data_IF_510763621648
#
_entry.id   IF_510763621648
#
_cell.length_a   1.000
_cell.length_b   1.000
_cell.length_c   1.000
_cell.angle_alpha   90.00
_cell.angle_beta   90.00
_cell.angle_gamma   90.00
#
_symmetry.space_group_name_H-M   'P 1'
#
loop_
_entity.id
_entity.type
_entity.pdbx_description
1 polymer ?
#
# COMPACT_ATOMS: atom_id res chain seq x y z
N UNK A 1 -6.45 -13.42 22.89
CA UNK A 1 -5.76 -12.40 21.75
C UNK A 1 -4.62 -12.52 22.16
N UNK A 2 -3.55 -12.31 21.07
CA UNK A 2 -1.94 -13.17 20.63
C UNK A 2 -1.40 -11.22 19.80
N UNK A 3 -0.39 -11.07 20.46
CA UNK A 3 0.32 -10.71 19.64
C UNK A 3 1.68 -10.71 18.91
N UNK A 4 2.14 -10.80 17.51
CA UNK A 4 2.83 -11.10 17.15
C UNK A 4 3.72 -9.47 16.85
N UNK A 5 5.01 -9.67 17.64
CA UNK A 5 5.74 -8.51 17.16
C UNK A 5 7.00 -8.90 16.62
N UNK A 6 7.72 -8.49 15.58
CA UNK A 6 9.12 -8.87 14.57
C UNK A 6 9.83 -7.64 14.13
N UNK A 7 10.80 -7.60 14.23
CA UNK A 7 11.83 -6.47 13.19
C UNK A 7 12.08 -7.40 11.74
N UNK A 8 12.43 -8.88 11.79
CA UNK A 8 12.55 -9.94 10.69
C UNK A 8 11.63 -10.84 9.80
N UNK A 9 12.34 -11.57 8.74
CA UNK A 9 11.25 -12.44 8.19
C UNK A 9 11.38 -13.81 8.82
N UNK A 10 10.65 -14.63 8.89
CA UNK A 10 9.95 -15.78 9.40
C UNK A 10 10.21 -17.04 8.18
N UNK A 11 11.20 -18.30 8.17
CA UNK A 11 10.73 -19.35 7.58
C UNK A 11 9.92 -19.73 6.71
N UNK A 12 9.20 -20.04 7.85
CA UNK A 12 7.35 -20.58 7.70
C UNK A 12 6.32 -20.41 7.35
N UNK A 13 6.57 -19.26 7.14
CA UNK A 13 5.22 -17.98 6.60
C UNK A 13 3.90 -18.48 6.29
N UNK A 14 4.01 -19.35 5.49
CA UNK A 14 2.93 -19.73 4.39
C UNK A 14 2.15 -20.92 5.68
N UNK A 15 2.97 -21.93 5.93
CA UNK A 15 2.74 -22.97 6.84
C UNK A 15 2.03 -22.41 7.91
N UNK A 16 2.46 -20.85 8.90
CA UNK A 16 1.61 -21.00 9.76
C UNK A 16 0.84 -20.54 9.72
N UNK A 17 0.65 -19.51 8.49
CA UNK A 17 -0.62 -18.76 7.46
C UNK A 17 -1.66 -20.11 7.72
N UNK A 18 -1.50 -21.18 6.90
CA UNK A 18 -2.31 -22.64 6.41
C UNK A 18 -3.22 -23.25 7.84
N UNK A 19 -2.10 -23.22 8.54
CA UNK A 19 -2.12 -23.91 10.12
C UNK A 19 -3.15 -22.91 10.95
N UNK A 20 -3.09 -21.70 10.90
CA UNK A 20 -4.36 -20.96 11.16
C UNK A 20 -5.75 -20.87 10.77
N UNK A 21 -5.20 -21.03 9.72
CA UNK A 21 -6.54 -21.49 8.61
C UNK A 21 -7.41 -22.85 8.83
N UNK A 22 -6.75 -24.04 9.12
CA UNK A 22 -7.25 -24.74 9.37
C UNK A 22 -7.69 -24.83 10.92
N UNK A 23 -7.18 -24.02 12.09
CA UNK A 23 -7.49 -23.84 13.40
C UNK A 23 -9.11 -23.03 13.15
N UNK A 24 -8.90 -21.52 12.27
CA UNK A 24 -10.59 -21.02 12.09
C UNK A 24 -11.24 -21.89 11.29
N UNK A 25 -11.17 -22.92 10.45
CA UNK A 25 -12.33 -23.54 10.24
C UNK A 25 -12.85 -24.45 10.97
N UNK A 26 -11.80 -25.05 11.85
CA UNK A 26 -12.26 -26.03 13.21
C UNK A 26 -12.57 -25.95 14.72
N UNK A 27 -12.55 -24.35 14.57
CA UNK A 27 -12.71 -23.64 15.90
C UNK A 27 -13.79 -22.56 15.47
N UNK A 28 -13.91 -22.03 14.58
CA UNK A 28 -14.53 -20.84 14.47
C UNK A 28 -14.63 -19.73 15.21
N UNK A 29 -15.44 -19.30 15.94
CA UNK A 29 -15.24 -18.02 16.74
C UNK A 29 -14.40 -18.24 17.70
N UNK A 30 -14.23 -19.75 18.37
CA UNK A 30 -13.27 -20.09 19.15
C UNK A 30 -11.90 -19.77 19.17
N UNK A 31 -11.62 -19.42 17.75
CA UNK A 31 -9.83 -19.46 17.03
C UNK A 31 -9.19 -17.71 17.80
N UNK A 32 -8.24 -17.91 18.17
CA UNK A 32 -7.20 -16.57 18.88
C UNK A 32 -7.35 -15.92 17.88
N UNK A 33 -7.98 -14.69 18.26
CA UNK A 33 -7.38 -13.38 17.77
C UNK A 33 -5.90 -13.04 17.86
N UNK A 34 -4.85 -12.99 16.40
CA UNK A 34 -4.10 -12.45 16.19
C UNK A 34 -3.72 -11.38 15.68
N UNK A 35 -2.92 -10.23 16.98
CA UNK A 35 -2.44 -9.29 16.16
C UNK A 35 -1.50 -9.04 15.69
N UNK A 36 -0.37 -8.31 14.67
CA UNK A 36 0.76 -8.57 13.67
C UNK A 36 1.61 -6.99 13.86
N UNK A 37 2.51 -6.77 14.21
CA UNK A 37 3.65 -5.72 14.71
C UNK A 37 4.72 -6.08 13.65
N UNK A 38 4.88 -5.84 12.66
CA UNK A 38 6.35 -5.39 11.59
C UNK A 38 7.02 -4.30 11.84
N UNK A 39 8.59 -4.38 12.51
CA UNK A 39 9.06 -2.97 12.70
C UNK A 39 10.38 -3.43 11.62
N UNK A 40 10.48 -2.01 10.86
CA UNK A 40 11.29 -2.13 9.83
C UNK A 40 11.52 -3.03 8.27
N UNK A 41 11.95 -2.87 7.48
CA UNK A 41 11.80 -3.60 6.18
C UNK A 41 12.43 -5.04 6.14
N UNK A 42 12.90 -5.65 7.06
CA UNK A 42 13.31 -6.47 7.01
C UNK A 42 11.96 -8.18 7.01
N UNK A 43 11.07 -7.61 7.67
CA UNK A 43 10.15 -8.49 8.02
C UNK A 43 9.39 -8.45 6.59
N UNK A 44 8.46 -9.69 6.46
CA UNK A 44 7.37 -9.82 5.49
C UNK A 44 6.18 -9.41 5.58
N UNK A 45 5.89 -8.11 5.76
CA UNK A 45 4.72 -7.07 5.87
C UNK A 45 3.26 -8.38 5.30
N UNK A 46 3.64 -8.80 4.54
CA UNK A 46 2.43 -9.36 3.56
C UNK A 46 2.19 -10.67 4.83
N UNK A 47 3.21 -11.40 4.75
CA UNK A 47 2.58 -12.53 5.84
C UNK A 47 2.00 -11.78 7.07
N UNK A 48 2.38 -11.38 7.65
CA UNK A 48 2.17 -10.70 8.97
C UNK A 48 0.08 -9.73 8.84
N UNK A 49 0.45 -9.52 7.54
CA UNK A 49 -0.82 -8.62 7.24
C UNK A 49 -2.06 -10.13 7.25
N UNK A 50 -1.42 -10.81 6.63
CA UNK A 50 -2.20 -12.16 6.03
C UNK A 50 -2.45 -12.99 7.53
N UNK A 51 -1.81 -13.52 8.60
CA UNK A 51 -1.44 -13.73 9.57
C UNK A 51 -2.81 -13.20 10.62
N UNK A 52 -2.63 -11.78 10.65
CA UNK A 52 -3.69 -11.04 11.09
C UNK A 52 -4.93 -10.99 10.51
N UNK A 53 -5.51 -11.07 9.47
CA UNK A 53 -6.58 -10.98 8.74
C UNK A 53 -6.67 -13.06 9.00
N UNK A 54 -6.06 -13.84 8.91
CA UNK A 54 -7.00 -15.20 9.56
C UNK A 54 -6.88 -15.15 10.68
N UNK A 55 -6.21 -14.23 11.72
CA UNK A 55 -6.50 -14.58 12.67
C UNK A 55 -8.01 -13.48 13.54
N UNK A 56 -8.38 -12.66 12.50
CA UNK A 56 -9.35 -11.44 12.68
C UNK A 56 -8.97 -10.38 13.50
N UNK A 57 -7.47 -9.76 13.36
CA UNK A 57 -6.49 -8.92 14.16
C UNK A 57 -6.74 -8.22 13.33
N UNK A 58 -5.58 -7.51 13.94
CA UNK A 58 -5.01 -5.86 13.12
C UNK A 58 -3.73 -6.23 12.81
N UNK A 59 -3.32 -5.73 11.31
CA UNK A 59 -1.83 -5.21 11.47
C UNK A 59 -1.32 -4.16 10.89
N UNK A 60 -0.30 -3.95 11.94
CA UNK A 60 0.24 -2.32 11.75
C UNK A 60 1.76 -2.75 11.28
N UNK A 61 2.31 -1.56 10.92
CA UNK A 61 3.92 -1.90 10.79
C UNK A 61 4.49 0.03 10.83
N UNK A 62 5.54 -0.30 10.97
CA UNK A 62 6.42 1.03 11.16
C UNK A 62 8.36 1.10 10.58
N UNK A 63 8.56 1.72 10.00
CA UNK A 63 9.97 1.80 9.31
C UNK A 63 10.49 2.92 10.18
N UNK A 64 10.25 3.58 10.76
CA UNK A 64 10.65 4.77 11.05
C UNK A 64 10.71 4.57 12.60
N UNK A 65 11.71 4.21 13.30
CA UNK A 65 11.84 3.64 14.75
C UNK A 65 11.22 4.47 16.14
N UNK A 66 11.76 6.12 15.66
CA UNK A 66 10.56 6.91 16.52
C UNK A 66 9.44 6.97 16.28
N UNK A 67 8.60 5.99 15.63
CA UNK A 67 7.18 5.87 16.09
C UNK A 67 6.90 4.73 16.59
N UNK A 68 7.53 3.75 16.64
CA UNK A 68 7.15 2.67 17.33
C UNK A 68 6.27 2.81 18.33
N UNK A 69 6.66 3.41 19.60
CA UNK A 69 5.65 3.58 20.29
C UNK A 69 4.52 3.94 20.22
N UNK A 70 4.53 4.86 19.42
CA UNK A 70 3.23 5.35 18.91
C UNK A 70 2.14 4.55 18.65
N UNK A 71 2.75 3.61 17.61
CA UNK A 71 2.30 2.75 16.67
C UNK A 71 2.01 1.43 17.41
N UNK A 72 2.72 0.59 18.14
CA UNK A 72 2.25 -0.15 19.31
C UNK A 72 1.46 0.00 20.12
N UNK A 73 1.39 1.31 21.08
CA UNK A 73 0.15 1.89 21.96
C UNK A 73 -1.22 2.10 20.65
N UNK A 74 -1.31 2.39 19.72
CA UNK A 74 -2.08 2.38 19.09
C UNK A 74 -2.72 1.27 18.58
N UNK A 75 -1.85 -0.21 18.05
CA UNK A 75 -2.76 -1.50 17.89
C UNK A 75 -3.15 -2.51 19.11
N UNK A 76 -2.47 -1.72 20.80
CA UNK A 76 -3.22 -2.07 21.56
C UNK A 76 -4.06 -1.86 22.13
N UNK A 77 -4.49 -0.14 22.08
CA UNK A 77 -5.65 0.27 22.18
C UNK A 77 -6.57 0.08 20.94
N UNK A 78 -6.34 -0.42 20.02
CA UNK A 78 -7.69 -0.88 19.02
C UNK A 78 -7.73 -2.14 19.45
N UNK A 79 -7.00 -3.12 19.79
CA UNK A 79 -7.46 -4.80 20.00
C UNK A 79 -7.69 -4.57 21.43
N UNK A 80 -7.96 -4.09 22.08
CA UNK A 80 -8.38 -4.21 23.50
C UNK A 80 -9.77 -3.33 23.39
N UNK A 81 -10.19 -2.50 22.67
CA UNK A 81 -11.74 -1.94 22.52
C UNK A 81 -12.51 -2.25 21.88
N UNK A 82 -12.02 -3.48 21.27
CA UNK A 82 -13.14 -4.34 20.31
C UNK A 82 -14.74 -4.15 20.83
N UNK A 83 -15.63 -3.88 19.76
CA UNK A 83 -16.76 -3.60 20.06
C UNK A 83 -17.89 -4.54 19.32
N UNK A 84 -17.33 -4.97 18.28
CA UNK A 84 -18.08 -6.02 17.49
C UNK A 84 -17.45 -7.13 17.05
N UNK A 85 -17.64 -8.30 17.26
CA UNK A 85 -16.84 -9.10 16.96
C UNK A 85 -17.45 -10.36 15.51
N UNK A 86 -16.65 -11.07 15.00
CA UNK A 86 -17.20 -12.13 13.97
C UNK A 86 -18.44 -11.81 12.95
N UNK A 87 -17.61 -10.22 12.31
CA UNK A 87 -18.26 -9.92 11.58
C UNK A 87 -19.12 -10.93 10.05
N UNK A 88 -19.98 -10.85 9.61
CA UNK A 88 -20.52 -11.24 8.18
C UNK A 88 -21.08 -10.09 7.57
N UNK A 89 -21.20 -10.07 6.38
CA UNK A 89 -21.87 -9.07 5.76
C UNK A 89 -22.36 -10.50 4.65
N UNK A 90 -24.09 -10.35 4.32
CA UNK A 90 -25.05 -11.24 3.79
C UNK A 90 -24.80 -11.16 2.27
N UNK A 91 -24.11 -10.28 1.66
CA UNK A 91 -23.99 -10.15 -0.04
C UNK A 91 -22.20 -10.63 -0.32
N UNK A 92 -21.68 -10.85 1.05
CA UNK A 92 -20.35 -10.98 0.57
C UNK A 92 -20.06 -12.30 -0.01
N UNK A 93 -20.97 -13.68 0.71
CA UNK A 93 -21.17 -14.58 0.23
C UNK A 93 -21.92 -14.84 -1.27
N UNK A 94 -22.70 -13.90 -1.80
CA UNK A 94 -22.27 -14.16 -3.14
C UNK A 94 -21.55 -14.09 -4.10
N UNK A 95 -20.49 -15.06 -4.51
CA UNK A 95 -19.11 -14.72 -5.06
C UNK A 95 -19.34 -14.38 -6.74
N UNK A 96 -20.25 -14.49 -7.18
CA UNK A 96 -20.11 -14.05 -9.21
C UNK A 96 -20.62 -13.03 -9.35
N UNK A 97 -20.84 -11.99 -8.15
CA UNK A 97 -21.07 -10.56 -8.32
C UNK A 97 -20.58 -9.58 -7.79
N UNK A 98 -19.81 -9.71 -6.56
CA UNK A 98 -18.89 -9.34 -5.59
C UNK A 98 -17.69 -9.93 -4.91
N UNK A 99 -16.59 -9.21 -5.97
CA UNK A 99 -15.26 -9.90 -5.19
C UNK A 99 -14.58 -8.98 -4.20
N UNK A 100 -14.28 -9.84 -3.15
CA UNK A 100 -14.16 -9.28 -1.62
C UNK A 100 -12.57 -9.43 -1.43
N UNK A 101 -11.89 -8.45 -1.74
CA UNK A 101 -10.25 -8.84 -1.34
C UNK A 101 -9.53 -9.14 -0.21
N UNK A 102 -10.69 -9.11 0.93
CA UNK A 102 -10.34 -9.70 2.38
C UNK A 102 -10.91 -10.83 2.29
N UNK A 103 -10.06 -12.41 2.83
CA UNK A 103 -10.62 -13.28 2.92
C UNK A 103 -11.07 -13.43 4.51
N UNK A 104 -11.32 -12.70 4.97
CA UNK A 104 -11.52 -13.00 6.80
C UNK A 104 -12.14 -11.00 6.95
N UNK A 105 -13.08 -10.99 7.65
CA UNK A 105 -13.38 -9.91 8.05
C UNK A 105 -12.87 -9.63 9.51
N UNK A 106 -12.01 -8.81 9.87
CA UNK A 106 -11.71 -8.10 11.10
C UNK A 106 -12.67 -7.67 11.69
N UNK A 107 -12.36 -7.78 13.39
CA UNK A 107 -13.71 -7.16 14.24
C UNK A 107 -13.25 -5.90 14.52
N UNK A 108 -14.54 -5.08 14.53
CA UNK A 108 -14.71 -3.79 14.72
C UNK A 108 -14.32 -3.37 16.22
N UNK A 109 -13.29 -2.07 16.70
CA UNK A 109 -12.79 -1.64 17.46
C UNK A 109 -13.02 -0.13 17.45
N UNK A 110 -13.08 0.55 18.70
CA UNK A 110 -13.68 1.48 19.15
C UNK A 110 -12.02 2.55 18.39
N UNK A 111 -13.28 3.71 17.96
CA UNK A 111 -12.22 4.86 17.34
C UNK A 111 -11.70 4.50 15.97
N UNK A 112 -11.91 3.02 15.73
CA UNK A 112 -10.84 2.29 14.74
C UNK A 112 -11.96 2.11 13.53
N UNK A 113 -11.80 2.80 12.13
CA UNK A 113 -12.88 2.32 10.98
C UNK A 113 -12.68 1.15 10.37
N UNK A 114 -13.49 0.14 10.41
CA UNK A 114 -13.59 -0.93 9.57
C UNK A 114 -13.64 -0.68 8.68
N UNK A 115 -12.38 -0.98 7.54
CA UNK A 115 -13.09 -0.58 5.88
C UNK A 115 -12.46 -1.89 5.05
N UNK A 116 -13.42 -2.40 4.09
CA UNK A 116 -13.60 -3.70 3.34
C UNK A 116 -13.61 -3.16 1.95
N UNK A 117 -12.40 -3.15 1.28
CA UNK A 117 -12.33 -2.98 -0.17
C UNK A 117 -12.85 -3.71 -1.02
N UNK A 118 -13.72 -3.80 -2.21
CA UNK A 118 -14.27 -4.73 -3.17
C UNK A 118 -14.74 -4.02 -4.76
N UNK A 119 -14.47 -5.13 -5.74
CA UNK A 119 -14.98 -4.78 -6.91
C UNK A 119 -16.74 -5.78 -6.88
N UNK A 120 -17.47 -4.96 -7.34
CA UNK A 120 -18.99 -5.64 -8.60
C UNK A 120 -19.04 -5.79 -9.59
N UNK A 121 -19.55 -6.49 -10.17
CA UNK A 121 -20.08 -6.89 -11.61
C UNK A 121 -21.61 -6.20 -11.37
N UNK A 122 -22.41 -5.51 -12.04
CA UNK A 122 -23.83 -5.45 -12.33
C UNK A 122 -24.26 -4.18 -11.46
N UNK A 123 -25.30 -5.08 -10.97
CA UNK A 123 -26.03 -4.16 -9.86
C UNK A 123 -25.78 -4.52 -8.55
N UNK A 124 -25.43 -3.40 -7.30
CA UNK A 124 -25.07 -3.41 -5.95
C UNK A 124 -26.61 -3.46 -5.65
N UNK A 125 -26.52 -3.89 -4.48
CA UNK A 125 -27.99 -4.17 -3.66
C UNK A 125 -28.33 -2.47 -2.60
N UNK A 126 -29.54 -2.23 -2.51
CA UNK A 126 -29.40 -0.59 -2.43
C UNK A 126 -29.30 -0.36 0.04
N UNK A 127 -29.27 -2.09 0.13
CA UNK A 127 -29.25 -1.97 1.04
C UNK A 127 -28.33 -3.55 2.04
N UNK A 128 -27.60 -3.33 2.46
CA UNK A 128 -26.65 -4.89 3.05
C UNK A 128 -26.94 -4.72 4.21
N UNK A 129 -26.82 -6.15 5.00
CA UNK A 129 -27.06 -6.35 6.34
C UNK A 129 -25.30 -7.11 6.81
N UNK A 130 -25.27 -6.30 7.99
CA UNK A 130 -23.94 -6.70 8.49
C UNK A 130 -24.38 -7.38 10.18
N UNK A 131 -24.08 -8.22 10.50
CA UNK A 131 -24.06 -9.34 11.24
C UNK A 131 -22.78 -9.30 12.58
N UNK A 132 -23.06 -9.59 13.84
CA UNK A 132 -21.49 -9.91 14.53
C UNK A 132 -22.43 -10.16 16.17
N UNK A 133 -21.40 -9.98 16.59
CA UNK A 133 -21.43 -10.65 18.19
C UNK A 133 -20.99 -9.50 19.21
N UNK A 134 -21.55 -8.77 20.11
CA UNK A 134 -21.63 -7.34 21.22
C UNK A 134 -20.43 -8.61 22.13
N UNK A 135 -19.79 -7.63 22.95
CA UNK A 135 -19.24 -8.12 24.00
C UNK A 135 -19.90 -8.78 25.55
N UNK A 136 -21.32 -8.76 25.34
CA UNK A 136 -22.10 -9.35 26.03
C UNK A 136 -22.71 -10.99 25.47
N UNK A 137 -22.19 -11.08 24.00
CA UNK A 137 -22.47 -12.37 23.39
C UNK A 137 -23.64 -12.38 22.66
N UNK A 138 -24.63 -11.33 22.60
CA UNK A 138 -25.83 -11.28 22.42
C UNK A 138 -25.69 -11.11 20.23
N UNK A 139 -26.34 -11.88 19.89
CA UNK A 139 -26.33 -10.73 18.41
C UNK A 139 -26.06 -9.35 18.37
N UNK A 140 -25.99 -9.30 17.04
CA UNK A 140 -25.94 -7.77 16.61
C UNK A 140 -26.33 -7.82 15.27
N UNK A 141 -27.23 -6.60 14.24
CA UNK A 141 -27.68 -7.06 13.18
C UNK A 141 -27.91 -5.42 12.80
N UNK A 142 -27.34 -5.17 11.67
CA UNK A 142 -27.21 -3.66 10.97
C UNK A 142 -27.53 -3.78 10.01
N UNK A 143 -29.02 -2.99 9.20
CA UNK A 143 -28.83 -2.62 7.73
C UNK A 143 -28.09 -1.52 7.46
N UNK A 144 -26.77 -1.72 6.68
CA UNK A 144 -26.34 -0.48 6.06
C UNK A 144 -26.79 -0.49 4.73
N UNK A 145 -26.73 1.22 4.71
CA UNK A 145 -27.38 2.02 3.65
C UNK A 145 -26.62 2.23 2.47
N UNK A 146 -26.62 2.03 1.62
CA UNK A 146 -25.51 2.52 0.47
C UNK A 146 -25.67 3.92 -0.24
N UNK A 147 -24.61 4.53 -0.04
CA UNK A 147 -24.13 5.55 -0.41
C UNK A 147 -23.25 5.94 -1.73
N UNK A 148 -23.96 5.62 -2.55
CA UNK A 148 -23.09 6.52 -4.41
C UNK A 148 -22.24 7.98 -3.93
N UNK A 149 -21.07 7.66 -3.78
CA UNK A 149 -19.96 8.68 -3.76
C UNK A 149 -19.47 8.87 -5.12
N UNK A 150 -20.10 9.45 -6.26
CA UNK A 150 -19.43 9.51 -7.52
C UNK A 150 -18.84 10.40 -7.92
N UNK A 151 -18.46 11.83 -6.92
CA UNK A 151 -17.62 12.67 -6.69
C UNK A 151 -16.29 12.13 -6.13
N UNK A 152 -16.21 10.81 -5.61
CA UNK A 152 -15.12 10.34 -5.03
C UNK A 152 -14.46 9.20 -5.55
N UNK A 153 -13.49 9.47 -6.41
CA UNK A 153 -12.48 8.27 -7.14
C UNK A 153 -11.83 7.10 -6.09
N UNK A 154 -12.42 6.35 -5.43
CA UNK A 154 -12.41 5.49 -4.97
C UNK A 154 -11.69 4.52 -5.35
N UNK A 155 -11.51 4.11 -6.64
CA UNK A 155 -10.75 3.39 -7.16
C UNK A 155 -9.33 3.60 -7.20
N UNK A 156 -8.93 5.44 -6.84
CA UNK A 156 -7.99 5.65 -6.94
C UNK A 156 -7.45 5.95 -5.56
N UNK A 157 -8.28 5.94 -4.53
CA UNK A 157 -8.18 6.35 -3.04
C UNK A 157 -7.70 4.64 -2.66
N UNK A 158 -8.60 3.67 -2.61
CA UNK A 158 -8.47 2.40 -2.15
C UNK A 158 -7.30 1.74 -3.30
N UNK A 159 -6.58 2.23 -4.09
CA UNK A 159 -5.55 1.65 -4.92
C UNK A 159 -4.69 1.07 -4.20
N UNK A 160 -3.91 1.61 -3.36
CA UNK A 160 -3.06 1.42 -2.36
C UNK A 160 -3.11 -0.13 -1.42
N UNK A 161 -4.55 -0.10 -0.85
CA UNK A 161 -5.05 -1.04 0.45
C UNK A 161 -5.44 -2.24 -0.73
N UNK A 162 -5.70 -2.05 -1.80
CA UNK A 162 -6.18 -3.32 -3.04
C UNK A 162 -5.52 -3.96 -3.64
N UNK A 163 -4.01 -3.25 -3.89
CA UNK A 163 -2.38 -3.84 -4.32
C UNK A 163 -2.07 -4.35 -3.00
N UNK A 164 -2.03 -3.96 -1.76
CA UNK A 164 -1.32 -4.85 -0.97
C UNK A 164 -1.93 -5.41 -0.16
N UNK A 165 -3.55 -5.93 -0.52
CA UNK A 165 -4.06 -6.95 -0.10
C UNK A 165 -4.34 -8.38 -1.34
N UNK A 166 -3.86 -7.62 -2.09
CA UNK A 166 -4.07 -8.53 -3.51
C UNK A 166 -2.94 -9.32 -3.38
N UNK A 167 -1.85 -8.58 -2.64
CA UNK A 167 -0.13 -9.30 -3.27
C UNK A 167 -0.02 -10.23 -1.76
N UNK A 168 -0.86 -10.11 -0.76
CA UNK A 168 -0.89 -10.67 0.45
C UNK A 168 -1.07 -12.08 0.25
N UNK A 169 -2.00 -11.97 -0.98
CA UNK A 169 -3.12 -13.13 -1.65
C UNK A 169 -2.03 -14.02 -2.29
N UNK A 170 -1.85 -12.72 -3.29
CA UNK A 170 -0.77 -14.06 -4.48
C UNK A 170 0.30 -14.36 -3.87
N UNK A 171 1.12 -13.81 -2.42
CA UNK A 171 2.14 -14.79 -2.01
C UNK A 171 1.46 -15.71 -1.36
N UNK A 172 0.43 -15.82 -0.48
CA UNK A 172 0.30 -16.91 0.56
C UNK A 172 -0.29 -18.01 -0.51
N UNK A 173 -0.95 -17.58 -1.57
CA UNK A 173 -1.26 -18.60 -2.61
C UNK A 173 -0.77 -19.25 -3.83
N UNK A 174 0.02 -18.41 -3.83
CA UNK A 174 1.38 -18.55 -5.08
C UNK A 174 0.40 -18.76 -6.67
N UNK A 175 -0.47 -17.82 -6.51
CA UNK A 175 -1.13 -17.23 -7.57
C UNK A 175 -0.81 -16.28 -8.29
N UNK A 176 -0.16 -17.08 -9.50
CA UNK A 176 0.53 -16.33 -10.51
C UNK A 176 -0.50 -15.26 -11.45
N UNK A 177 -1.56 -15.76 -11.82
CA UNK A 177 -2.99 -14.73 -12.17
C UNK A 177 -2.95 -13.24 -11.11
N UNK A 178 -3.09 -13.60 -9.52
CA UNK A 178 -3.26 -12.56 -8.76
C UNK A 178 -1.62 -11.89 -8.78
N UNK A 179 -0.28 -12.04 -9.30
CA UNK A 179 0.47 -11.11 -9.26
C UNK A 179 0.40 -10.57 -10.90
N UNK A 180 -0.35 -11.54 -11.94
CA UNK A 180 -0.58 -10.66 -13.35
C UNK A 180 -1.65 -8.99 -12.95
N UNK A 181 -2.35 -9.33 -11.87
CA UNK A 181 -3.76 -8.76 -11.62
C UNK A 181 -2.98 -7.58 -10.72
N UNK A 182 -2.33 -7.76 -9.84
CA UNK A 182 -1.63 -6.73 -9.49
C UNK A 182 -0.98 -5.94 -10.34
N UNK A 183 0.10 -6.52 -10.63
CA UNK A 183 1.39 -5.81 -11.70
C UNK A 183 0.11 -4.90 -12.51
N UNK A 184 -0.65 -5.47 -13.05
CA UNK A 184 -1.69 -4.35 -14.16
C UNK A 184 -2.02 -3.30 -13.51
N UNK A 185 -3.08 -3.47 -11.93
CA UNK A 185 -3.48 -2.30 -11.00
C UNK A 185 -2.53 -1.83 -10.81
N UNK A 186 -1.11 -1.73 -10.23
CA UNK A 186 -0.35 -1.30 -10.21
C UNK A 186 0.02 -0.01 -11.50
N UNK A 187 0.18 -0.54 -12.76
CA UNK A 187 0.61 0.42 -13.92
C UNK A 187 -0.50 1.52 -14.03
N UNK A 188 -1.98 0.85 -13.88
CA UNK A 188 -3.14 1.53 -14.28
C UNK A 188 -3.55 2.96 -13.17
N UNK A 189 -3.21 2.32 -11.77
CA UNK A 189 -3.47 3.72 -10.57
C UNK A 189 -1.75 4.19 -10.28
N UNK A 190 -1.01 4.01 -11.13
CA UNK A 190 0.49 4.78 -10.88
C UNK A 190 0.93 4.30 -9.04
N UNK A 191 0.34 3.08 -8.45
CA UNK A 191 0.78 2.20 -7.27
C UNK A 191 1.63 1.27 -7.34
N UNK A 192 2.94 1.51 -6.62
CA UNK A 192 4.20 0.40 -7.17
C UNK A 192 3.85 -0.54 -6.53
N UNK A 193 4.28 -1.79 -6.81
CA UNK A 193 3.60 -2.82 -6.19
C UNK A 193 5.20 -3.68 -6.07
N UNK A 194 5.01 -5.08 -5.65
CA UNK A 194 5.90 -6.02 -5.51
C UNK A 194 6.65 -6.61 -7.06
N UNK A 195 5.47 -6.04 -7.90
CA UNK A 195 5.34 -6.64 -9.33
C UNK A 195 6.06 -5.90 -10.43
N UNK A 196 6.02 -4.79 -10.05
CA UNK A 196 6.54 -3.39 -10.77
C UNK A 196 7.53 -2.80 -10.09
N UNK A 197 8.48 -2.30 -11.35
CA UNK A 197 9.36 -1.23 -10.88
C UNK A 197 9.50 0.01 -11.90
N UNK A 198 9.68 1.44 -10.78
CA UNK A 198 9.33 2.58 -11.86
C UNK A 198 10.89 2.75 -12.45
N UNK A 199 10.86 3.23 -13.70
CA UNK A 199 12.17 3.26 -14.53
C UNK A 199 12.08 5.03 -15.02
N UNK A 200 13.21 5.77 -14.78
CA UNK A 200 13.37 7.14 -15.46
C UNK A 200 13.92 6.94 -16.22
N UNK A 201 13.45 7.77 -17.48
CA UNK A 201 13.48 7.47 -18.71
C UNK A 201 14.12 8.94 -18.99
N UNK A 202 15.72 8.93 -19.54
CA UNK A 202 16.33 10.53 -20.11
C UNK A 202 16.40 10.38 -21.48
N UNK A 203 15.66 11.33 -21.84
CA UNK A 203 15.39 11.21 -23.32
C UNK A 203 16.19 12.22 -23.99
N UNK A 204 16.77 11.88 -24.80
CA UNK A 204 17.85 13.20 -25.59
C UNK A 204 17.13 14.05 -26.32
N UNK A 205 17.83 15.07 -26.57
CA UNK A 205 16.88 16.19 -27.55
C UNK A 205 16.77 15.93 -28.99
N UNK A 206 17.32 14.52 -28.99
CA UNK A 206 16.72 13.96 -30.70
C UNK A 206 15.55 13.73 -30.88
N UNK A 207 15.23 13.31 -30.02
CA UNK A 207 13.80 12.35 -29.97
C UNK A 207 12.85 13.20 -30.13
N UNK A 208 12.87 14.79 -29.90
CA UNK A 208 11.64 15.37 -30.22
C UNK A 208 11.60 15.96 -32.18
N UNK A 209 12.88 15.56 -32.81
CA UNK A 209 12.82 15.92 -33.94
C UNK A 209 12.46 14.55 -34.55
N UNK A 210 12.23 13.70 -34.08
CA UNK A 210 11.72 12.63 -34.86
C UNK A 210 10.06 12.17 -35.19
N UNK A 211 9.71 13.02 -33.83
CA UNK A 211 7.96 13.41 -33.63
C UNK A 211 7.42 14.27 -34.54
N UNK A 212 8.20 15.00 -35.07
CA UNK A 212 7.69 16.35 -35.75
C UNK A 212 8.27 16.03 -36.94
N UNK A 213 8.89 15.29 -37.82
CA UNK A 213 8.87 14.73 -39.43
C UNK A 213 7.79 14.45 -39.65
N UNK A 214 6.48 13.90 -40.19
CA UNK A 214 6.54 13.39 -41.25
C UNK A 214 6.81 12.80 -42.98
N UNK A 215 6.57 11.75 -42.86
CA UNK A 215 6.89 10.85 -44.53
C UNK A 215 7.55 12.16 -45.37
N UNK A 216 9.23 11.32 -45.35
CA UNK A 216 9.74 11.72 -46.90
C UNK A 216 10.49 10.24 -47.02
N UNK A 217 10.87 9.56 -48.32
CA UNK A 217 11.29 8.61 -48.49
C UNK A 217 12.76 8.95 -49.13
N UNK A 218 14.12 9.02 -48.84
CA UNK A 218 15.24 9.32 -49.99
C UNK A 218 15.94 7.72 -49.64
N UNK A 219 16.43 7.05 -50.66
CA UNK A 219 17.29 6.61 -51.37
C UNK A 219 18.68 5.44 -50.60
N UNK A 220 19.11 4.50 -50.84
CA UNK A 220 20.21 3.64 -50.76
C UNK A 220 21.59 4.62 -50.94
N UNK A 221 22.62 4.51 -49.99
CA UNK A 221 23.68 4.68 -50.26
C UNK A 221 24.66 3.91 -49.16
N UNK A 222 25.21 2.91 -49.18
CA UNK A 222 26.12 2.25 -48.51
C UNK A 222 26.45 2.26 -46.98
N UNK A 223 27.36 0.83 -46.31
CA UNK A 223 26.65 -0.21 -45.24
C UNK A 223 27.88 0.07 -44.58
N UNK A 224 28.67 1.19 -44.72
CA UNK A 224 29.57 1.11 -43.26
C UNK A 224 29.71 2.84 -42.98
N UNK A 225 29.26 3.05 -42.05
CA UNK A 225 29.13 3.66 -40.71
C UNK A 225 28.16 4.03 -39.94
N UNK A 226 27.41 3.26 -39.38
CA UNK A 226 26.50 3.74 -38.16
C UNK A 226 26.87 3.70 -37.08
N UNK A 227 27.41 4.30 -36.04
CA UNK A 227 27.64 4.33 -34.70
C UNK A 227 26.27 4.23 -34.09
N UNK A 228 25.80 2.94 -33.47
CA UNK A 228 24.34 3.05 -32.49
C UNK A 228 24.11 3.81 -32.05
N UNK A 229 22.51 4.63 -32.53
CA UNK A 229 22.12 5.50 -31.99
C UNK A 229 22.01 5.65 -30.37
N UNK A 230 22.91 6.20 -29.53
CA UNK A 230 22.89 6.09 -28.08
C UNK A 230 21.75 5.91 -27.47
N UNK A 231 21.36 4.83 -26.96
CA UNK A 231 20.08 4.25 -26.07
C UNK A 231 19.58 5.34 -25.34
N UNK A 232 18.29 5.75 -25.14
CA UNK A 232 17.76 6.61 -23.88
C UNK A 232 18.52 5.54 -22.84
N UNK A 233 19.13 6.67 -21.93
CA UNK A 233 19.69 6.06 -20.51
C UNK A 233 18.74 5.82 -19.66
N UNK A 234 18.56 4.66 -19.25
CA UNK A 234 17.75 4.30 -18.35
C UNK A 234 17.99 4.10 -17.02
N UNK A 235 17.62 5.12 -15.60
CA UNK A 235 17.67 4.76 -14.75
C UNK A 235 16.44 3.71 -13.71
N UNK A 236 16.91 2.77 -13.66
CA UNK A 236 16.07 1.97 -12.36
C UNK A 236 15.66 2.54 -11.08
N UNK A 237 14.71 3.24 -10.46
CA UNK A 237 14.85 3.37 -9.19
C UNK A 237 14.68 2.50 -8.22
N UNK A 238 14.71 2.76 -7.25
CA UNK A 238 14.95 1.74 -6.20
C UNK A 238 13.57 1.13 -5.92
N UNK A 239 13.41 0.05 -5.29
CA UNK A 239 12.08 0.08 -4.79
C UNK A 239 11.25 0.00 -3.49
N UNK A 240 10.51 1.01 -4.14
CA UNK A 240 9.64 1.72 -3.12
C UNK A 240 8.94 0.40 -2.45
N UNK A 241 8.56 -0.73 -2.26
CA UNK A 241 7.93 -1.66 -2.00
C UNK A 241 8.56 -2.26 -0.71
N UNK A 242 7.63 -2.95 0.60
CA UNK A 242 7.90 -3.28 1.48
C UNK A 242 8.69 -4.57 0.98
N UNK A 243 8.76 -5.85 0.40
CA UNK A 243 9.50 -6.95 -0.02
C UNK A 243 8.31 -7.62 0.78
N UNK A 244 9.18 -9.20 -0.01
CA UNK A 244 8.51 -10.34 1.25
C UNK A 244 9.57 -10.94 2.46
N UNK A 245 10.24 -10.01 2.91
CA UNK A 245 11.29 -9.99 3.83
C UNK A 245 12.59 -10.41 3.33
N UNK A 246 13.56 -10.20 4.28
CA UNK A 246 14.87 -10.33 4.23
C UNK A 246 15.24 -11.21 5.16
N UNK A 247 15.72 -12.92 4.50
CA UNK A 247 15.93 -13.99 5.80
C UNK A 247 17.25 -13.68 5.98
N UNK A 248 17.97 -13.17 5.34
CA UNK A 248 19.99 -13.49 5.18
C UNK A 248 19.79 -12.26 6.28
N UNK A 249 19.23 -10.95 5.96
CA UNK A 249 19.56 -10.25 7.35
C UNK A 249 18.72 -10.17 8.62
N UNK A 250 17.68 -11.06 8.58
CA UNK A 250 17.18 -12.06 9.91
C UNK A 250 18.11 -12.99 10.46
N UNK A 251 18.83 -13.61 9.53
CA UNK A 251 19.60 -14.18 10.66
C UNK A 251 21.25 -14.06 10.83
N UNK A 252 21.86 -12.72 10.45
CA UNK A 252 22.47 -12.20 10.51
C UNK A 252 22.57 -11.14 11.95
N UNK A 253 21.00 -11.12 12.27
CA UNK A 253 20.65 -9.98 13.22
C UNK A 253 20.85 -8.56 12.43
N UNK A 254 20.95 -8.05 11.27
CA UNK A 254 20.80 -7.14 10.91
C UNK A 254 19.64 -6.38 11.69
N UNK A 255 20.40 -4.94 12.60
CA UNK A 255 19.35 -3.87 13.14
C UNK A 255 18.05 -3.46 11.76
N UNK A 256 17.14 -3.22 12.33
CA UNK A 256 16.20 -2.14 11.85
C UNK A 256 16.60 -1.15 11.75
N UNK A 257 16.69 -0.10 9.97
CA UNK A 257 17.48 0.90 9.86
C UNK A 257 19.06 1.39 9.87
N UNK A 258 19.66 -0.07 9.71
CA UNK A 258 20.86 -0.14 9.36
C UNK A 258 21.29 -0.12 7.90
N UNK A 259 20.05 -0.27 7.04
CA UNK A 259 19.88 -0.41 5.91
C UNK A 259 21.52 0.41 5.65
N UNK A 260 21.94 0.35 4.50
CA UNK A 260 23.40 1.16 4.25
C UNK A 260 21.76 1.82 3.03
N UNK A 261 22.02 3.00 3.06
CA UNK A 261 21.35 3.83 1.97
C UNK A 261 22.18 3.52 0.93
N UNK A 262 21.43 2.71 -0.08
CA UNK A 262 22.54 2.85 -1.59
C UNK A 262 21.64 3.84 -2.32
N UNK A 263 21.40 5.31 -1.66
CA UNK A 263 20.66 5.89 -2.00
C UNK A 263 21.49 7.43 -1.74
N UNK A 264 21.20 8.06 -3.15
CA UNK A 264 21.76 9.38 -2.84
C UNK A 264 20.69 10.14 -1.83
N UNK A 265 20.63 10.76 -0.50
CA UNK A 265 20.09 11.59 0.38
C UNK A 265 18.56 12.03 0.03
N UNK A 266 18.40 12.55 -1.35
CA UNK A 266 17.14 13.07 -2.04
C UNK A 266 15.95 12.16 -1.63
N UNK A 267 16.07 10.67 -1.98
CA UNK A 267 15.29 9.73 -2.12
C UNK A 267 14.69 9.48 -0.99
N UNK A 268 15.96 9.64 0.32
CA UNK A 268 15.65 9.09 1.50
C UNK A 268 14.44 10.05 2.11
N UNK A 269 14.85 11.47 1.51
CA UNK A 269 14.13 12.54 1.82
C UNK A 269 12.50 12.37 1.24
N UNK A 270 12.29 12.06 0.32
CA UNK A 270 11.23 11.57 -0.35
C UNK A 270 9.96 10.88 0.26
N UNK A 271 10.79 9.48 1.00
CA UNK A 271 10.18 8.55 1.78
C UNK A 271 9.76 9.44 3.04
N UNK A 272 11.05 9.43 3.37
CA UNK A 272 10.50 9.99 4.92
C UNK A 272 9.33 10.74 4.43
N UNK A 273 9.53 12.15 4.05
CA UNK A 273 8.32 12.87 3.33
C UNK A 273 7.02 12.57 3.16
N UNK A 274 7.13 11.47 2.10
CA UNK A 274 5.64 11.12 1.63
C UNK A 274 4.91 9.82 2.73
N UNK A 275 6.16 9.51 3.61
CA UNK A 275 5.61 8.18 4.93
C UNK A 275 5.14 8.82 5.48
N UNK A 276 5.72 10.07 6.45
CA UNK A 276 4.95 10.56 7.59
C UNK A 276 3.70 11.99 6.84
N UNK A 277 4.26 12.05 5.81
CA UNK A 277 3.11 13.53 5.61
C UNK A 277 1.28 13.16 5.79
N UNK A 278 1.23 11.79 5.16
CA UNK A 278 0.03 10.83 5.42
C UNK A 278 -0.41 10.11 6.73
N UNK A 279 1.23 9.72 7.30
CA UNK A 279 0.93 9.48 8.81
C UNK A 279 0.79 10.39 9.74
N UNK A 280 1.13 11.69 9.38
CA UNK A 280 0.86 13.03 10.51
C UNK A 280 -0.65 13.39 10.41
N UNK A 281 -0.98 13.71 9.14
CA UNK A 281 -2.25 13.94 8.69
C UNK A 281 -3.57 12.89 9.14
N UNK A 282 -3.27 11.70 9.00
CA UNK A 282 -4.49 10.85 8.63
C UNK A 282 -4.43 10.35 10.52
N UNK A 283 -3.52 10.33 11.59
CA UNK A 283 -3.48 10.58 12.93
C UNK A 283 -4.06 11.62 13.61
N UNK A 284 -4.85 12.41 13.32
CA UNK A 284 -5.43 13.80 13.82
C UNK A 284 -6.48 14.14 13.28
N UNK A 285 -7.12 13.50 11.93
CA UNK A 285 -8.21 13.68 11.81
C UNK A 285 -9.01 12.53 10.63
N UNK A 286 -10.18 12.49 11.35
CA UNK A 286 -10.99 11.52 10.94
C UNK A 286 -11.47 11.34 9.43
N UNK A 287 -10.97 10.43 8.53
CA UNK A 287 -11.54 10.42 7.09
C UNK A 287 -12.59 11.68 6.24
N UNK A 288 -13.40 11.60 7.26
CA UNK A 288 -14.70 12.23 6.78
C UNK A 288 -14.33 13.66 7.28
N UNK A 289 -13.41 14.04 8.29
CA UNK A 289 -13.21 15.29 8.42
C UNK A 289 -12.15 16.40 7.96
N UNK A 290 -10.99 15.04 7.31
CA UNK A 290 -10.80 16.26 6.61
C UNK A 290 -11.28 16.44 5.01
N UNK A 291 -11.87 15.36 4.76
CA UNK A 291 -12.53 15.56 3.32
C UNK A 291 -13.44 16.79 3.55
N UNK A 292 -14.06 16.87 4.76
CA UNK A 292 -15.27 17.95 4.89
C UNK A 292 -14.45 19.41 5.41
N UNK A 293 -12.70 19.02 5.61
CA UNK A 293 -12.05 20.20 5.44
C UNK A 293 -11.71 20.87 4.05
N UNK A 294 -11.22 19.58 3.63
CA UNK A 294 -10.59 20.06 1.89
C UNK A 294 -12.00 20.15 1.26
N UNK A 295 -13.04 19.68 1.18
CA UNK A 295 -14.53 20.33 0.95
C UNK A 295 -15.12 21.93 1.09
N UNK A 296 -14.42 22.44 1.76
CA UNK A 296 -14.46 23.73 2.82
C UNK A 296 -13.11 24.55 2.23
N UNK A 297 -12.91 24.09 2.09
CA UNK A 297 -11.37 24.91 1.47
C UNK A 297 -12.13 25.86 0.13
N UNK A 298 -11.75 27.58 0.22
CA UNK A 298 -12.10 28.00 -1.23
C UNK A 298 -10.82 27.51 -2.07
N UNK A 299 -11.61 27.71 -2.91
CA UNK A 299 -10.48 27.35 -4.68
C UNK A 299 -9.29 28.30 -4.90
N UNK A 300 -8.96 29.73 -3.89
CA UNK A 300 -8.00 30.45 -4.19
C UNK A 300 -6.73 30.01 -2.50
N UNK A 301 -7.40 29.14 -1.65
CA UNK A 301 -6.88 28.44 -0.72
C UNK A 301 -6.50 27.62 -1.33
N UNK A 302 -6.71 26.19 -1.81
CA UNK A 302 -6.47 25.35 -2.94
C UNK A 302 -5.39 25.76 -3.72
N UNK A 303 -5.62 26.80 -4.49
CA UNK A 303 -4.48 27.34 -5.49
C UNK A 303 -3.36 27.93 -4.44
N UNK A 304 -3.32 28.12 -3.39
CA UNK A 304 -2.10 28.49 -2.50
C UNK A 304 -1.52 27.54 -2.22
N UNK A 305 -2.11 26.45 -1.53
CA UNK A 305 -1.83 24.94 -0.87
C UNK A 305 -1.15 24.53 -2.19
N UNK A 306 -1.64 23.97 -3.60
CA UNK A 306 -0.84 23.66 -4.49
C UNK A 306 0.43 24.52 -4.72
N UNK A 307 0.44 25.80 -4.85
CA UNK A 307 1.39 26.39 -4.93
C UNK A 307 2.86 26.39 -4.66
N UNK A 308 2.44 26.23 -2.91
CA UNK A 308 3.09 25.81 -1.72
C UNK A 308 3.99 24.64 -1.73
N UNK A 309 3.11 23.69 -2.56
CA UNK A 309 4.01 22.37 -2.65
C UNK A 309 4.26 22.01 -3.69
N UNK A 310 3.59 22.74 -4.65
CA UNK A 310 5.13 22.94 -5.80
C UNK A 310 6.19 23.47 -5.39
N UNK A 311 5.98 24.88 -5.07
CA UNK A 311 7.25 25.85 -4.46
C UNK A 311 8.24 24.81 -3.89
N UNK A 312 7.80 23.96 -2.70
CA UNK A 312 8.50 22.88 -2.06
C UNK A 312 8.99 21.90 -2.65
N UNK A 313 8.25 21.41 -3.60
CA UNK A 313 8.80 20.54 -4.39
C UNK A 313 9.89 20.75 -5.35
N UNK A 314 9.87 21.96 -5.59
CA UNK A 314 10.64 22.86 -6.67
C UNK A 314 12.03 23.07 -5.69
N UNK A 315 11.66 23.65 -4.64
CA UNK A 315 13.04 23.87 -3.39
C UNK A 315 13.64 22.53 -2.97
N UNK A 316 13.04 21.41 -3.41
CA UNK A 316 13.52 19.94 -3.27
C UNK A 316 14.43 19.87 -4.40
N UNK A 317 14.12 20.31 -5.45
CA UNK A 317 14.34 19.95 -6.86
C UNK A 317 15.58 20.68 -7.43
N UNK A 318 15.83 22.05 -6.59
CA UNK A 318 17.04 22.92 -6.53
C UNK A 318 18.13 22.45 -5.71
N UNK A 319 17.94 21.63 -4.18
CA UNK A 319 18.55 20.67 -3.65
C UNK A 319 19.50 19.72 -4.50
N UNK A 320 18.13 19.13 -5.03
CA UNK A 320 19.08 17.69 -5.84
C UNK A 320 19.61 18.64 -7.26
N UNK A 321 19.95 19.20 -7.51
CA UNK A 321 20.58 20.15 -8.86
C UNK A 321 21.56 21.03 -8.31
N UNK A 322 21.83 21.21 -7.28
CA UNK A 322 22.94 21.58 -6.23
C UNK A 322 23.95 20.74 -6.09
N UNK A 323 22.94 19.53 -5.52
CA UNK A 323 23.97 17.56 -4.98
C UNK A 323 24.82 17.16 -6.41
N UNK A 324 23.98 17.77 -7.70
CA UNK A 324 23.68 17.03 -8.58
C UNK A 324 24.90 17.78 -9.55
N UNK A 325 25.07 19.33 -9.49
CA UNK A 325 25.99 19.77 -10.56
C UNK A 325 27.05 20.47 -9.67
N UNK A 326 27.35 20.37 -8.70
CA UNK A 326 27.99 21.06 -7.44
C UNK A 326 29.63 20.32 -7.51
N UNK A 327 30.54 19.69 -8.67
CA UNK A 327 31.98 19.35 -8.68
C UNK A 327 32.51 19.31 -9.97
N UNK A 328 32.65 20.28 -10.55
CA UNK A 328 33.57 20.80 -11.61
C UNK A 328 33.88 22.41 -11.44
N UNK A 329 35.34 22.56 -10.39
CA UNK A 329 35.80 23.86 -10.28
C UNK A 329 36.61 24.28 -9.17
N UNK A 330 37.27 23.61 -8.14
CA UNK A 330 38.42 23.55 -7.81
C UNK A 330 39.60 22.84 -7.33
#
# INVERSE_FOLDING_TARGET
MIFLITDGAVEDERNICDQMKKRLKNSGSLCPRIHTFGIGSFCNHYFLRMLAMIGRGEFDAVCDLDLIDNRIQKLFSNAFSTVLADITVDAFNDHEQIEVYSSCIPDLSFESPLTICGRYEGSFPDTLKAKGILGDLSSFVMDLKIVRAKDIPLDRVLSRQEIDLLTAQAWLSENKQLEQKVAQLSKVTCNISEYTRMVLLEKNKIDKAIESSGAQKVKKTDPHKIKDPLAPRKTLLQSLSVGFGDLTATAENIRPGFEQPKLPDAAEVFLKATSNCCGRMCNRCCCMCCIQCCSKMNDQCAIVLTQIFTALAFIGCIECCTLCCGQDGQ
#
